data_IF_194157630690
#
_entry.id   IF_194157630690
#
_cell.length_a   1.000
_cell.length_b   1.000
_cell.length_c   1.000
_cell.angle_alpha   90.00
_cell.angle_beta   90.00
_cell.angle_gamma   90.00
#
_symmetry.space_group_name_H-M   'P 1'
#
loop_
_entity.id
_entity.type
_entity.pdbx_description
1 polymer ?
#
# COMPACT_ATOMS: atom_id res chain seq x y z
N UNK A 1 -14.36 -8.26 -29.19
CA UNK A 1 -14.06 -9.76 -29.27
C UNK A 1 -12.71 -9.83 -29.41
N UNK A 2 -11.80 -9.53 -30.51
CA UNK A 2 -10.34 -10.39 -30.46
C UNK A 2 -9.16 -9.66 -29.78
N UNK A 3 -9.80 -8.00 -29.82
CA UNK A 3 -8.71 -7.11 -28.87
C UNK A 3 -8.85 -7.07 -27.10
N UNK A 4 -9.88 -7.96 -26.98
CA UNK A 4 -10.03 -7.80 -25.66
C UNK A 4 -9.44 -8.93 -25.12
N UNK A 5 -9.19 -10.01 -25.68
CA UNK A 5 -8.20 -11.21 -25.63
C UNK A 5 -7.01 -10.92 -25.93
N UNK A 6 -6.32 -10.40 -26.96
CA UNK A 6 -5.22 -9.54 -26.85
C UNK A 6 -4.56 -9.12 -25.63
N UNK A 7 -5.62 -8.13 -25.08
CA UNK A 7 -4.87 -7.28 -23.85
C UNK A 7 -5.46 -7.96 -22.37
N UNK A 8 -6.16 -8.94 -22.17
CA UNK A 8 -5.90 -9.88 -21.37
C UNK A 8 -4.61 -10.57 -21.50
N UNK A 9 -4.05 -11.37 -22.38
CA UNK A 9 -3.38 -11.97 -22.24
C UNK A 9 -1.63 -10.55 -22.01
N UNK A 10 -1.67 -9.75 -22.69
CA UNK A 10 -0.39 -8.70 -22.45
C UNK A 10 -0.71 -8.30 -21.16
N UNK A 11 -2.21 -8.26 -20.84
CA UNK A 11 -2.12 -7.50 -19.29
C UNK A 11 -1.38 -8.88 -18.11
N UNK A 12 -1.84 -10.13 -18.48
CA UNK A 12 -1.83 -11.53 -17.34
C UNK A 12 -0.25 -11.30 -17.64
N UNK A 13 0.31 -10.82 -18.62
CA UNK A 13 2.11 -11.68 -19.23
C UNK A 13 2.95 -10.30 -18.13
N UNK A 14 2.52 -9.38 -18.09
CA UNK A 14 2.84 -8.75 -16.73
C UNK A 14 2.96 -8.90 -15.81
N UNK A 15 2.12 -10.43 -15.40
CA UNK A 15 2.12 -10.69 -13.72
C UNK A 15 3.53 -11.44 -13.33
N UNK A 16 4.22 -12.33 -14.67
CA UNK A 16 5.08 -13.07 -14.63
C UNK A 16 6.49 -12.09 -13.75
N UNK A 17 6.82 -11.02 -14.89
CA UNK A 17 7.73 -10.59 -14.14
C UNK A 17 8.35 -10.06 -12.80
N UNK A 18 6.63 -9.61 -12.41
CA UNK A 18 6.24 -8.86 -11.60
C UNK A 18 6.48 -10.12 -9.85
N UNK A 19 5.89 -11.23 -10.47
CA UNK A 19 5.90 -12.42 -9.64
C UNK A 19 7.28 -12.87 -9.57
N UNK A 20 7.72 -12.75 -10.24
CA UNK A 20 9.75 -12.96 -10.64
C UNK A 20 10.35 -11.81 -9.18
N UNK A 21 9.69 -10.40 -9.59
CA UNK A 21 10.16 -9.24 -8.20
C UNK A 21 10.04 -9.88 -6.74
N UNK A 22 9.16 -10.09 -6.65
CA UNK A 22 8.23 -10.25 -5.38
C UNK A 22 8.83 -11.63 -4.90
N UNK A 23 9.09 -12.50 -5.45
CA UNK A 23 10.26 -14.01 -5.04
C UNK A 23 11.28 -13.56 -5.18
N UNK A 24 12.06 -12.78 -5.99
CA UNK A 24 13.59 -12.15 -5.26
C UNK A 24 13.35 -11.04 -4.26
N UNK A 25 12.63 -10.39 -4.00
CA UNK A 25 12.34 -9.67 -2.36
C UNK A 25 12.56 -10.67 -1.22
N UNK A 26 11.43 -11.94 -1.68
CA UNK A 26 11.25 -13.06 -0.24
C UNK A 26 12.59 -13.44 -0.32
N UNK A 27 13.22 -13.92 -1.38
CA UNK A 27 14.51 -14.33 -0.92
C UNK A 27 15.55 -14.26 -0.81
N UNK A 28 15.78 -13.06 -1.16
CA UNK A 28 16.60 -11.51 0.28
C UNK A 28 17.09 -12.31 0.82
N UNK A 29 15.65 -11.58 1.63
CA UNK A 29 15.08 -11.76 2.93
C UNK A 29 15.06 -13.37 3.71
N UNK A 30 15.25 -14.54 2.68
CA UNK A 30 15.38 -15.95 3.13
C UNK A 30 16.66 -16.58 4.11
N UNK A 31 16.49 -16.44 4.93
CA UNK A 31 17.68 -17.35 5.99
C UNK A 31 18.73 -16.29 5.78
N UNK A 32 18.29 -15.32 5.85
CA UNK A 32 19.12 -13.71 6.30
C UNK A 32 19.01 -13.54 7.92
N UNK A 33 19.94 -12.90 7.92
CA UNK A 33 19.73 -12.48 9.79
C UNK A 33 19.07 -11.34 9.51
N UNK A 34 18.00 -10.89 9.98
CA UNK A 34 16.71 -10.01 9.73
C UNK A 34 16.73 -9.29 11.03
N UNK A 35 16.63 -8.07 11.35
CA UNK A 35 16.14 -7.03 12.21
C UNK A 35 14.99 -6.57 11.73
N UNK A 36 14.01 -6.55 12.52
CA UNK A 36 12.76 -5.84 12.31
C UNK A 36 12.61 -4.59 13.41
N UNK A 37 13.74 -3.47 12.38
CA UNK A 37 13.74 -2.31 13.07
C UNK A 37 12.67 -1.60 12.12
N UNK A 38 12.50 -0.19 12.18
CA UNK A 38 11.47 0.60 11.04
C UNK A 38 11.78 0.41 9.74
N UNK A 39 12.72 0.42 9.27
CA UNK A 39 13.38 0.61 8.02
C UNK A 39 12.32 -0.71 7.34
N UNK A 40 12.60 -2.22 8.10
CA UNK A 40 12.47 -3.50 7.78
C UNK A 40 11.03 -3.33 7.68
N UNK A 41 10.35 -2.76 8.72
CA UNK A 41 8.88 -3.33 9.15
C UNK A 41 8.24 -2.32 7.37
N UNK A 42 8.52 -1.46 7.10
CA UNK A 42 8.23 -0.76 5.96
C UNK A 42 8.69 -1.42 4.55
N UNK A 43 9.53 -1.93 4.55
CA UNK A 43 10.24 -2.80 3.32
C UNK A 43 9.42 -4.33 3.82
N UNK A 44 8.72 -4.90 4.50
CA UNK A 44 8.13 -6.20 4.77
C UNK A 44 6.79 -5.62 4.31
N UNK A 45 6.05 -4.66 4.91
CA UNK A 45 4.63 -4.34 4.75
C UNK A 45 4.44 -3.69 2.99
N UNK A 46 5.73 -3.35 2.61
CA UNK A 46 5.23 -3.06 0.78
C UNK A 46 5.36 -4.38 0.38
N UNK A 47 6.14 -5.34 0.94
CA UNK A 47 6.00 -6.70 -0.33
C UNK A 47 4.48 -7.61 0.12
N UNK A 48 4.12 -7.17 1.36
CA UNK A 48 2.57 -7.84 1.71
C UNK A 48 1.65 -7.20 0.82
N UNK A 49 1.84 -5.43 1.33
CA UNK A 49 0.48 -5.00 0.59
C UNK A 49 0.52 -4.89 -1.36
N UNK A 50 1.77 -4.88 -1.52
CA UNK A 50 1.82 -4.74 -3.16
C UNK A 50 1.48 -6.31 -3.48
N UNK A 51 1.83 -7.51 -2.66
CA UNK A 51 1.19 -8.60 -3.16
C UNK A 51 -0.19 -9.11 -3.23
N UNK A 52 -0.36 -8.62 -2.55
CA UNK A 52 -2.47 -8.33 -2.24
C UNK A 52 -3.01 -7.40 -3.45
N UNK A 53 -2.31 -6.57 -3.76
CA UNK A 53 -2.56 -5.47 -5.21
C UNK A 53 -1.98 -6.41 -6.39
N UNK A 54 -1.39 -7.15 -6.34
CA UNK A 54 -0.83 -7.96 -7.81
C UNK A 54 -1.74 -9.25 -7.44
N UNK A 55 -2.17 -10.03 -7.14
CA UNK A 55 -3.64 -10.64 -6.83
C UNK A 55 -4.75 -10.60 -7.08
N UNK A 56 -4.70 -8.86 -7.00
CA UNK A 56 -6.23 -8.28 -7.27
C UNK A 56 -6.05 -7.54 -8.68
N UNK A 57 -4.85 -7.67 -9.08
CA UNK A 57 -4.10 -6.79 -10.37
C UNK A 57 -4.59 -8.03 -11.49
N UNK A 58 -4.48 -9.64 -11.17
CA UNK A 58 -4.77 -10.60 -11.83
C UNK A 58 -6.03 -10.56 -11.99
N UNK A 59 -6.84 -10.60 -10.89
CA UNK A 59 -8.72 -10.30 -11.71
C UNK A 59 -8.88 -9.55 -12.61
N UNK A 60 -8.46 -8.37 -12.24
CA UNK A 60 -8.82 -7.17 -12.99
C UNK A 60 -7.96 -7.45 -14.78
N UNK A 61 -7.24 -7.96 -14.90
CA UNK A 61 -6.66 -8.61 -16.05
C UNK A 61 -7.38 -10.08 -16.92
N UNK A 62 -8.28 -10.59 -16.03
CA UNK A 62 -9.45 -11.44 -16.50
C UNK A 62 -10.81 -10.49 -17.04
N UNK A 63 -10.59 -10.79 -18.52
CA UNK A 63 -11.33 -10.07 -18.83
C UNK A 63 -12.87 -10.40 -18.65
N UNK A 64 -13.65 -11.90 -18.52
CA UNK A 64 -14.67 -12.15 -18.05
C UNK A 64 -15.04 -11.56 -16.91
N UNK A 65 -14.43 -10.99 -15.74
CA UNK A 65 -14.36 -10.95 -14.12
C UNK A 65 -14.32 -8.93 -14.23
N UNK A 66 -12.98 -8.71 -15.11
CA UNK A 66 -13.00 -6.82 -15.52
C UNK A 66 -14.65 -6.41 -16.65
N UNK A 67 -15.11 -7.21 -16.85
CA UNK A 67 -16.28 -6.50 -17.44
C UNK A 67 -17.37 -6.32 -16.35
N UNK A 68 -17.02 -7.14 -15.15
CA UNK A 68 -17.75 -6.65 -14.44
C UNK A 68 -17.60 -5.91 -12.85
N UNK A 69 -16.28 -5.26 -12.58
CA UNK A 69 -15.18 -4.84 -11.75
C UNK A 69 -14.96 -3.38 -12.65
N UNK A 70 -14.90 -3.75 -13.83
CA UNK A 70 -14.26 -2.08 -14.81
C UNK A 70 -14.81 -1.08 -14.21
N UNK A 71 -14.57 -0.15 -14.04
CA UNK A 71 -15.11 1.22 -13.30
C UNK A 71 -15.76 1.57 -12.40
N UNK A 72 -15.50 0.29 -11.21
CA UNK A 72 -15.91 0.24 -10.07
C UNK A 72 -15.24 0.48 -8.75
N UNK A 73 -15.16 0.74 -7.56
CA UNK A 73 -14.22 0.62 -6.64
C UNK A 73 -13.34 -0.53 -6.65
N UNK A 74 -13.57 -1.78 -6.76
CA UNK A 74 -12.56 -2.67 -7.15
C UNK A 74 -11.22 -2.47 -7.03
N UNK A 75 -10.97 -1.38 -8.70
CA UNK A 75 -10.15 -1.18 -9.25
C UNK A 75 -9.39 -0.24 -8.63
N UNK A 76 -10.23 0.83 -7.99
CA UNK A 76 -9.65 1.80 -7.08
C UNK A 76 -9.06 1.24 -5.81
N UNK A 77 -9.41 0.25 -5.10
CA UNK A 77 -8.98 -0.49 -4.04
C UNK A 77 -7.74 -1.09 -4.66
N UNK A 78 -7.51 -2.30 -5.70
CA UNK A 78 -6.16 -2.51 -6.49
C UNK A 78 -5.44 -1.24 -6.75
N UNK A 79 -5.71 -0.34 -7.92
CA UNK A 79 -4.39 0.40 -8.06
C UNK A 79 -3.98 1.20 -6.84
N UNK A 80 -4.74 1.56 -5.27
CA UNK A 80 -3.86 2.01 -4.30
C UNK A 80 -3.08 0.96 -3.58
N UNK A 81 -3.21 -0.40 -3.45
CA UNK A 81 -2.30 -1.28 -2.86
C UNK A 81 -1.41 -1.39 -3.70
N UNK A 82 -1.37 -1.37 -4.77
CA UNK A 82 -0.12 -1.48 -5.74
C UNK A 82 0.98 -0.03 -5.84
N UNK A 83 0.39 1.21 -5.62
CA UNK A 83 0.95 2.30 -5.72
C UNK A 83 1.16 2.95 -4.48
N UNK A 84 0.57 3.02 -3.46
CA UNK A 84 0.68 3.16 -1.86
C UNK A 84 1.83 2.25 -1.70
N UNK A 85 1.54 1.10 -1.66
CA UNK A 85 2.87 0.02 -1.54
C UNK A 85 3.61 0.39 -2.33
N UNK A 86 3.85 0.30 -3.56
CA UNK A 86 5.03 0.29 -4.14
C UNK A 86 5.33 1.96 -4.19
N UNK A 87 5.26 2.48 -3.62
CA UNK A 87 5.41 4.40 -3.64
C UNK A 87 6.09 4.16 -2.14
N UNK A 88 4.81 4.74 -1.74
CA UNK A 88 4.34 5.56 -0.48
C UNK A 88 5.42 4.30 0.48
N UNK A 89 5.07 2.99 0.64
CA UNK A 89 5.87 2.35 1.61
C UNK A 89 7.10 2.01 1.41
N UNK A 90 7.86 1.72 0.18
CA UNK A 90 8.67 2.06 -0.29
C UNK A 90 10.03 3.33 0.03
N UNK A 91 9.25 4.72 -0.17
CA UNK A 91 9.82 6.04 0.11
C UNK A 91 10.08 5.80 1.59
N UNK A 92 9.01 5.22 2.86
CA UNK A 92 8.97 5.45 3.79
C UNK A 92 10.54 4.49 4.23
N UNK A 93 10.32 3.08 4.06
CA UNK A 93 11.67 2.62 4.04
C UNK A 93 13.01 2.97 3.83
N UNK A 94 12.46 4.23 2.58
CA UNK A 94 13.94 4.09 2.83
C UNK A 94 14.31 5.68 2.86
N UNK A 95 13.28 6.32 3.71
CA UNK A 95 13.47 7.80 4.52
C UNK A 95 14.01 7.13 5.72
N UNK A 96 13.50 6.31 6.48
CA UNK A 96 13.57 5.58 7.50
C UNK A 96 15.19 5.29 7.91
N UNK A 97 15.66 4.93 6.46
CA UNK A 97 17.17 4.19 6.43
C UNK A 97 17.74 5.60 6.17
N UNK A 98 17.71 6.24 5.29
CA UNK A 98 18.74 7.10 5.12
C UNK A 98 18.62 8.30 5.82
N UNK A 99 17.82 8.57 6.61
CA UNK A 99 16.96 9.66 7.50
C UNK A 99 18.89 10.05 8.46
N UNK A 100 18.98 8.91 9.27
CA UNK A 100 20.45 8.95 10.29
C UNK A 100 21.54 9.10 9.20
N UNK A 101 21.89 9.18 8.12
CA UNK A 101 22.66 10.00 7.17
C UNK A 101 22.95 10.66 6.47
N UNK A 102 21.32 11.91 6.47
CA UNK A 102 21.13 12.78 6.32
C UNK A 102 21.03 14.25 7.56
N UNK A 103 20.65 13.61 8.31
CA UNK A 103 20.76 14.79 10.07
C UNK A 103 21.59 13.94 10.71
N UNK A 104 22.42 13.04 10.86
CA UNK A 104 23.07 12.45 12.00
C UNK A 104 22.75 12.21 12.81
N UNK A 105 21.20 12.17 13.37
CA UNK A 105 20.76 11.52 14.32
C UNK A 105 19.47 10.18 13.76
N UNK A 106 19.95 9.52 14.98
CA UNK A 106 19.08 8.01 14.95
C UNK A 106 17.11 8.80 15.43
N UNK A 107 16.22 8.09 13.71
CA UNK A 107 15.13 8.03 14.48
C UNK A 107 14.61 7.70 15.27
N UNK A 108 13.73 7.87 16.39
CA UNK A 108 13.03 7.16 17.42
C UNK A 108 12.29 6.19 16.92
N UNK A 109 13.09 4.95 17.21
CA UNK A 109 12.42 3.84 16.88
C UNK A 109 10.67 2.81 17.32
N UNK A 110 10.42 3.73 18.48
CA UNK A 110 9.42 3.88 19.01
C UNK A 110 8.30 4.41 18.47
N UNK A 111 8.42 5.35 17.81
CA UNK A 111 7.40 6.91 16.74
C UNK A 111 7.53 6.11 15.56
N UNK A 112 8.68 5.36 14.77
CA UNK A 112 8.88 4.79 13.59
C UNK A 112 8.09 3.52 13.37
N UNK A 113 7.86 3.21 14.32
CA UNK A 113 7.35 1.57 14.42
C UNK A 113 5.73 1.95 14.61
N UNK A 114 5.45 3.19 15.31
CA UNK A 114 3.83 3.85 15.57
C UNK A 114 3.65 4.20 14.27
N UNK A 115 4.31 5.14 13.52
CA UNK A 115 3.80 5.29 12.29
C UNK A 115 3.72 3.77 11.38
N UNK A 116 4.36 3.18 11.37
CA UNK A 116 4.34 1.97 10.81
C UNK A 116 2.82 1.34 10.62
N UNK A 117 3.00 0.50 12.03
CA UNK A 117 1.98 0.10 12.50
C UNK A 117 0.54 0.83 12.11
N UNK A 118 0.55 2.01 12.15
CA UNK A 118 -0.73 2.99 12.23
C UNK A 118 -0.90 2.75 10.68
N UNK A 119 -0.34 3.77 10.32
CA UNK A 119 -0.48 3.60 8.57
C UNK A 119 -1.25 2.34 8.02
N UNK A 120 0.04 1.05 8.72
CA UNK A 120 -0.67 -0.40 7.90
C UNK A 120 -2.19 -0.88 7.53
N UNK A 121 -2.51 -0.61 9.29
CA UNK A 121 -3.77 -0.57 9.86
C UNK A 121 -4.97 0.46 9.31
N UNK A 122 -4.70 1.33 9.17
CA UNK A 122 -5.37 2.44 8.79
C UNK A 122 -5.51 2.60 6.88
N UNK A 123 -4.58 2.31 6.17
CA UNK A 123 -4.64 1.82 4.88
C UNK A 123 -5.61 0.84 4.62
N UNK A 124 -5.57 -0.49 4.92
CA UNK A 124 -5.99 -1.42 4.84
C UNK A 124 -7.45 -1.28 5.78
N UNK A 125 -7.73 -0.28 6.37
CA UNK A 125 -9.03 0.19 6.88
C UNK A 125 -9.56 0.65 5.44
N UNK A 126 -9.47 1.28 5.05
CA UNK A 126 -9.53 2.39 4.03
C UNK A 126 -9.76 1.72 2.67
N UNK A 127 -8.77 0.95 2.13
CA UNK A 127 -8.52 0.33 1.14
C UNK A 127 -9.28 -0.95 0.64
N UNK A 128 -9.06 -1.82 1.39
CA UNK A 128 -9.97 -3.22 1.66
C UNK A 128 -11.06 -3.09 1.50
N UNK A 129 -12.19 -2.64 2.32
CA UNK A 129 -13.64 -2.48 2.09
C UNK A 129 -13.78 -2.30 0.84
N UNK A 130 -13.06 -1.18 0.05
CA UNK A 130 -13.26 -1.04 -1.19
C UNK A 130 -13.56 -1.94 -2.72
N UNK A 131 -12.82 -2.91 -2.31
CA UNK A 131 -12.95 -4.40 -3.23
C UNK A 131 -14.71 -4.77 -2.94
N UNK A 132 -14.80 -5.15 -1.81
CA UNK A 132 -16.10 -4.93 -1.13
C UNK A 132 -16.85 -4.44 -2.32
N UNK A 133 -17.14 -2.97 -2.13
CA UNK A 133 -17.70 -1.79 -2.73
C UNK A 133 -18.47 -1.86 -4.13
N UNK A 134 -16.84 -2.44 -4.72
CA UNK A 134 -16.81 -2.63 -5.93
C UNK A 134 -17.45 -4.11 -6.98
N UNK A 135 -17.43 -4.91 -5.78
CA UNK A 135 -17.89 -6.30 -6.42
C UNK A 135 -19.27 -6.05 -5.80
N UNK A 136 -20.06 -5.40 -5.16
CA UNK A 136 -21.40 -4.65 -4.99
C UNK A 136 -21.98 -4.02 -6.05
N UNK A 137 -20.91 -3.46 -6.99
CA UNK A 137 -21.35 -2.46 -8.22
C UNK A 137 -20.68 -1.34 -7.85
N UNK A 138 -20.83 -0.68 -6.66
CA UNK A 138 -20.32 1.13 -6.60
C UNK A 138 -19.45 1.47 -7.97
N UNK A 139 -20.09 2.26 -8.62
CA UNK A 139 -19.28 2.65 -9.85
C UNK A 139 -18.00 3.59 -9.17
N UNK A 140 -16.85 3.92 -9.43
CA UNK A 140 -15.66 4.90 -9.48
C UNK A 140 -16.66 6.64 -9.98
N UNK A 141 -15.83 7.34 -9.57
CA UNK A 141 -15.85 8.67 -10.33
C UNK A 141 -17.52 9.14 -9.98
N UNK A 142 -18.07 9.19 -9.31
CA UNK A 142 -19.22 9.43 -9.32
C UNK A 142 -19.48 10.67 -8.23
N UNK A 143 -20.31 11.44 -8.36
CA UNK A 143 -20.21 12.75 -7.44
C UNK A 143 -20.89 12.28 -6.16
N UNK A 144 -22.02 11.17 -5.79
CA UNK A 144 -22.66 10.99 -4.90
C UNK A 144 -23.07 9.24 -5.12
N UNK A 145 -23.25 8.43 -3.85
CA UNK A 145 -22.44 7.47 -3.63
C UNK A 145 -24.84 6.86 -2.87
N UNK A 146 -25.61 5.58 -3.58
CA UNK A 146 -26.84 5.32 -3.29
C UNK A 146 -26.68 4.73 -1.76
N UNK A 147 -27.17 5.08 -1.13
CA UNK A 147 -27.84 5.08 0.20
C UNK A 147 -27.28 3.22 0.79
N UNK A 148 -27.36 2.84 0.28
CA UNK A 148 -26.94 1.14 0.68
C UNK A 148 -25.61 0.89 0.77
N UNK A 149 -24.91 1.96 0.36
CA UNK A 149 -23.25 2.20 0.59
C UNK A 149 -22.85 3.04 0.99
N UNK A 150 -23.60 4.04 2.24
CA UNK A 150 -23.46 4.98 3.03
C UNK A 150 -22.69 4.33 4.55
N UNK A 151 -23.25 3.14 4.86
CA UNK A 151 -22.11 2.87 6.46
C UNK A 151 -20.86 2.36 5.73
N UNK A 152 -20.21 1.74 4.48
CA UNK A 152 -19.14 1.47 4.33
C UNK A 152 -18.53 2.51 4.01
N UNK A 153 -19.15 3.54 2.93
CA UNK A 153 -18.35 4.38 2.79
C UNK A 153 -18.06 6.03 4.35
N UNK A 154 -18.33 5.47 5.42
CA UNK A 154 -18.45 6.10 6.47
C UNK A 154 -17.40 5.35 7.08
N UNK A 155 -17.30 4.15 7.48
CA UNK A 155 -16.46 3.27 7.29
C UNK A 155 -14.65 3.82 7.12
N UNK A 156 -14.57 3.10 5.63
CA UNK A 156 -13.67 4.03 4.60
C UNK A 156 -13.05 5.14 5.32
N UNK A 157 -14.17 6.31 5.43
CA UNK A 157 -13.58 7.30 6.02
C UNK A 157 -13.24 7.68 7.25
N UNK A 158 -13.42 7.05 8.03
CA UNK A 158 -12.77 6.83 9.24
C UNK A 158 -11.37 6.33 9.06
N UNK A 159 -11.34 5.58 8.78
CA UNK A 159 -9.79 4.81 7.77
C UNK A 159 -8.88 5.63 7.07
N UNK A 160 -9.74 6.43 6.32
CA UNK A 160 -9.01 7.55 5.70
C UNK A 160 -8.40 9.00 6.57
N UNK A 161 -8.68 9.19 7.33
CA UNK A 161 -8.73 10.12 8.58
C UNK A 161 -7.75 9.36 9.33
N UNK A 162 -7.61 8.80 9.85
CA UNK A 162 -6.30 7.71 10.47
C UNK A 162 -5.29 7.89 9.66
N UNK A 163 -5.65 7.20 8.63
CA UNK A 163 -3.90 6.96 7.83
C UNK A 163 -3.11 8.56 7.56
N UNK A 164 -4.24 9.51 7.53
CA UNK A 164 -3.99 10.81 7.00
C UNK A 164 -3.26 11.66 8.21
N UNK A 165 -3.82 11.17 9.95
CA UNK A 165 -3.01 11.31 11.25
C UNK A 165 -2.19 10.90 11.66
N UNK A 166 -1.68 9.56 10.55
CA UNK A 166 -1.25 8.52 11.03
C UNK A 166 0.52 9.07 10.49
N UNK A 167 0.78 10.30 9.25
CA UNK A 167 1.47 10.40 8.56
C UNK A 167 1.81 12.35 9.43
N UNK A 168 1.26 12.28 10.25
CA UNK A 168 1.99 13.68 11.28
C UNK A 168 3.15 12.74 12.11
N UNK A 169 3.09 11.35 12.32
CA UNK A 169 3.98 11.00 13.62
C UNK A 169 5.48 11.05 12.45
N UNK A 170 5.67 10.78 11.53
CA UNK A 170 6.68 11.16 10.76
C UNK A 170 7.25 12.43 10.51
N UNK A 171 6.20 12.73 10.27
CA UNK A 171 6.51 14.80 10.50
C UNK A 171 7.38 14.99 11.87
N UNK A 172 6.73 14.57 12.78
CA UNK A 172 7.54 14.79 14.35
C UNK A 172 8.92 13.76 14.21
N UNK A 173 8.44 12.66 13.51
CA UNK A 173 9.93 12.08 13.41
C UNK A 173 11.36 12.92 13.00
N UNK A 174 11.23 13.31 11.74
CA UNK A 174 11.92 14.06 10.87
C UNK A 174 12.25 15.43 11.93
N UNK A 175 11.35 16.29 12.00
CA UNK A 175 11.96 17.14 12.94
C UNK A 175 12.69 16.74 14.23
N UNK A 176 12.38 15.64 14.75
CA UNK A 176 12.87 15.51 16.06
C UNK A 176 14.30 15.36 15.74
N UNK A 177 14.88 14.33 14.38
CA UNK A 177 16.24 13.99 13.67
C UNK A 177 16.75 15.66 13.44
N UNK A 178 16.06 16.36 13.01
CA UNK A 178 16.74 17.60 12.16
C UNK A 178 16.91 18.34 13.42
N UNK A 179 16.49 18.71 14.53
CA UNK A 179 16.15 19.32 15.46
C UNK A 179 17.25 18.72 16.65
N UNK A 180 17.89 17.19 16.56
CA UNK A 180 18.80 16.97 17.39
C UNK A 180 18.08 15.80 17.89
N UNK A 181 19.43 14.78 18.64
CA UNK A 181 18.22 13.51 19.16
C UNK A 181 20.04 12.68 19.47
N UNK A 182 19.28 11.61 19.51
CA UNK A 182 20.79 10.38 19.64
C UNK A 182 21.47 10.29 18.57
N UNK A 183 22.81 10.62 18.37
CA UNK A 183 23.69 10.53 17.33
C UNK A 183 23.69 9.36 16.34
N UNK A 184 23.65 9.29 15.53
CA UNK A 184 24.13 8.09 14.46
C UNK A 184 25.51 7.73 14.27
N UNK A 185 25.80 6.69 14.58
CA UNK A 185 27.36 6.04 14.78
C UNK A 185 27.55 6.36 12.90
#
# INVERSE_FOLDING_TARGET
AEGQLFFMYATMLIAVPTGVKVFNWVATMWRGSLSFETPMLWAIGFIFVFTIGGFTGLICAIAPIDIQVKDTYYVVAHFHYVLVAGSLFGLFAGAYYWLPKWTGHMPSNFLGKLHFWSSLVFFNLTFFPMHFLGLAGMPRRIPDYALQFADFNAFISVGAFGFGLSQLIFIVVVVKCVRGGERAA
#
